data_IF_522106580408
#
_entry.id   IF_522106580408
#
_cell.length_a   1.000
_cell.length_b   1.000
_cell.length_c   1.000
_cell.angle_alpha   90.00
_cell.angle_beta   90.00
_cell.angle_gamma   90.00
#
_symmetry.space_group_name_H-M   'P 1'
#
loop_
_entity.id
_entity.type
_entity.pdbx_description
1 polymer ?
#
# COMPACT_ATOMS: atom_id res chain seq x y z
N UNK A 1 -5.39 27.20 18.15
CA UNK A 1 -4.95 26.03 18.31
C UNK A 1 -3.86 26.58 19.08
N UNK A 2 -3.64 26.06 20.32
CA UNK A 2 -2.46 26.11 20.99
C UNK A 2 -1.79 24.53 20.94
N UNK A 3 -1.22 25.19 19.94
CA UNK A 3 0.05 23.86 19.21
C UNK A 3 0.03 23.15 20.31
N UNK A 4 0.11 21.81 20.34
CA UNK A 4 0.49 20.42 21.33
C UNK A 4 2.02 20.31 21.44
N UNK A 5 2.79 21.35 21.24
CA UNK A 5 4.30 21.83 20.30
C UNK A 5 5.08 22.01 21.44
N UNK A 6 4.67 21.87 22.52
CA UNK A 6 5.59 21.33 23.69
C UNK A 6 5.88 20.16 23.81
N UNK A 7 7.66 20.16 22.91
CA UNK A 7 8.00 18.83 23.25
C UNK A 7 8.81 18.78 24.52
N UNK A 8 9.64 17.72 24.64
CA UNK A 8 10.26 17.63 25.84
C UNK A 8 11.59 17.97 25.35
N UNK A 9 11.99 18.34 24.33
CA UNK A 9 13.26 19.14 23.36
C UNK A 9 13.25 20.63 23.62
N UNK A 10 11.86 21.35 23.43
CA UNK A 10 11.35 22.34 23.24
C UNK A 10 11.56 22.41 24.87
N UNK A 11 11.04 22.09 25.74
CA UNK A 11 10.97 22.03 27.10
C UNK A 11 13.42 22.58 27.65
N UNK A 12 13.85 21.27 27.12
CA UNK A 12 15.41 21.40 27.33
C UNK A 12 15.81 22.89 26.50
N UNK A 13 15.52 23.21 25.23
CA UNK A 13 15.35 24.33 24.75
C UNK A 13 15.04 25.55 25.37
N UNK A 14 14.11 25.48 25.85
CA UNK A 14 13.81 26.89 27.06
C UNK A 14 14.68 26.81 27.93
N UNK A 15 14.84 26.14 29.05
CA UNK A 15 15.55 26.25 29.88
C UNK A 15 17.28 26.61 29.41
N UNK A 16 17.84 25.82 28.25
CA UNK A 16 19.02 26.28 28.09
C UNK A 16 19.22 28.24 27.35
N UNK A 17 17.65 28.59 27.47
CA UNK A 17 17.46 30.01 26.57
C UNK A 17 17.75 31.18 27.96
N UNK A 18 17.34 30.04 29.26
CA UNK A 18 17.06 31.04 30.37
C UNK A 18 15.66 30.64 30.70
N UNK A 19 14.86 30.22 30.35
CA UNK A 19 13.71 30.06 30.96
C UNK A 19 13.48 28.92 32.19
N UNK A 20 12.84 29.50 33.68
CA UNK A 20 12.94 29.36 34.31
C UNK A 20 11.45 28.62 34.99
N UNK A 21 10.55 29.28 34.22
CA UNK A 21 9.09 28.69 34.42
C UNK A 21 8.44 28.25 33.43
N UNK A 22 7.18 27.84 33.15
CA UNK A 22 6.58 27.40 32.34
C UNK A 22 5.24 27.36 32.55
N UNK A 23 4.11 27.31 31.35
CA UNK A 23 2.67 26.83 31.67
C UNK A 23 2.85 25.58 31.17
N UNK A 24 2.53 24.35 31.12
CA UNK A 24 2.06 22.99 30.34
C UNK A 24 0.89 22.67 30.51
N UNK A 25 0.12 21.83 29.50
CA UNK A 25 -0.88 21.28 28.89
C UNK A 25 -1.19 20.06 30.06
N UNK A 26 -2.51 19.80 31.05
CA UNK A 26 -2.75 18.95 31.94
C UNK A 26 -2.80 17.55 31.67
N UNK A 27 -3.52 17.50 30.49
CA UNK A 27 -3.22 16.26 29.85
C UNK A 27 -1.81 15.76 29.12
N UNK A 28 -1.09 16.81 29.19
CA UNK A 28 0.29 15.66 28.70
C UNK A 28 1.23 15.35 29.69
N UNK A 29 0.71 15.83 30.83
CA UNK A 29 1.47 14.92 32.64
C UNK A 29 1.09 13.67 32.16
N UNK A 30 2.21 12.99 32.71
CA UNK A 30 2.20 11.47 33.11
C UNK A 30 1.47 11.17 34.95
N UNK A 31 0.71 10.63 35.20
CA UNK A 31 0.27 9.97 36.57
C UNK A 31 1.21 8.27 36.40
N UNK A 32 2.11 8.94 36.76
CA UNK A 32 2.71 8.35 37.36
C UNK A 32 2.87 6.98 38.63
N UNK A 33 2.21 5.73 38.93
CA UNK A 33 1.86 5.01 39.68
C UNK A 33 2.49 4.98 40.94
N UNK A 34 3.37 5.63 40.84
CA UNK A 34 4.05 5.80 42.36
C UNK A 34 4.07 6.96 43.55
N UNK A 35 2.94 7.77 43.18
CA UNK A 35 2.44 9.40 44.30
C UNK A 35 0.89 9.00 43.85
N UNK A 36 0.30 8.43 45.02
CA UNK A 36 -1.13 8.95 45.04
C UNK A 36 -1.63 10.55 45.12
N UNK A 37 -0.78 11.33 44.76
CA UNK A 37 -0.56 12.95 44.80
C UNK A 37 -0.23 13.75 43.30
N UNK A 38 -1.59 13.60 41.78
CA UNK A 38 -1.31 14.12 41.10
C UNK A 38 -1.71 15.37 41.68
N UNK A 39 -0.71 16.85 41.26
CA UNK A 39 -0.65 18.18 41.76
C UNK A 39 -2.24 18.52 41.45
N UNK A 40 -3.29 19.16 42.34
CA UNK A 40 -4.12 19.79 42.40
C UNK A 40 -3.74 20.80 41.18
N UNK A 41 -4.24 21.03 40.03
CA UNK A 41 -3.99 21.79 39.08
C UNK A 41 -4.28 23.70 39.09
N UNK A 42 -4.25 23.65 40.09
CA UNK A 42 -4.28 24.82 40.76
C UNK A 42 -2.87 25.65 41.60
N UNK A 43 -2.03 24.28 42.00
CA UNK A 43 -0.77 24.78 42.43
C UNK A 43 0.46 24.56 41.49
N UNK A 44 1.31 25.13 41.61
CA UNK A 44 2.52 24.89 41.09
C UNK A 44 3.39 23.66 41.44
N UNK A 45 4.32 23.10 40.72
CA UNK A 45 4.94 22.00 40.74
C UNK A 45 6.53 22.11 39.82
N UNK A 46 7.48 21.08 39.94
CA UNK A 46 8.76 21.54 39.03
C UNK A 46 8.32 20.14 37.81
N UNK A 47 8.76 20.92 36.94
CA UNK A 47 8.88 19.72 35.90
C UNK A 47 10.46 19.55 35.30
N UNK A 48 10.76 18.04 35.10
CA UNK A 48 11.88 17.64 34.56
C UNK A 48 12.20 18.01 32.77
N UNK A 49 13.10 18.01 32.87
CA UNK A 49 13.20 18.42 31.22
C UNK A 49 14.18 17.02 30.76
N UNK A 50 13.88 16.75 30.01
CA UNK A 50 15.28 15.28 29.29
C UNK A 50 17.22 15.69 30.11
N UNK A 51 17.04 16.79 30.31
CA UNK A 51 18.93 16.53 30.92
C UNK A 51 18.53 16.67 32.33
N UNK A 52 17.60 16.19 32.84
CA UNK A 52 17.66 16.22 34.40
C UNK A 52 17.40 17.49 35.17
N UNK A 53 17.21 18.87 34.10
CA UNK A 53 17.18 19.88 34.97
C UNK A 53 15.60 20.15 35.69
N UNK A 54 15.54 21.40 36.43
CA UNK A 54 14.24 21.34 36.91
C UNK A 54 13.79 23.05 36.72
N UNK A 55 12.33 23.14 36.16
CA UNK A 55 11.52 24.29 35.77
C UNK A 55 10.14 24.70 36.46
N UNK A 56 9.94 25.54 37.29
CA UNK A 56 9.06 25.76 37.86
C UNK A 56 7.43 25.36 36.44
N UNK A 57 6.54 25.06 37.08
CA UNK A 57 5.83 24.95 36.00
C UNK A 57 3.80 24.94 37.02
N UNK A 58 2.86 25.54 35.99
CA UNK A 58 1.85 25.55 36.08
C UNK A 58 1.15 24.68 35.46
N UNK A 59 0.10 23.92 35.33
CA UNK A 59 -0.62 23.35 34.37
C UNK A 59 -2.01 23.82 34.27
N UNK A 60 -2.02 23.90 32.65
CA UNK A 60 -3.22 25.11 32.24
C UNK A 60 -4.79 23.31 32.31
N UNK A 61 -5.65 24.15 32.90
CA UNK A 61 -7.28 23.69 33.09
C UNK A 61 -8.13 22.92 31.22
N UNK A 62 -7.52 21.85 30.85
CA UNK A 62 -7.91 21.25 30.14
C UNK A 62 -9.52 21.13 30.09
N UNK A 63 -10.16 21.06 31.32
CA UNK A 63 -11.44 20.82 31.69
C UNK A 63 -12.11 22.23 31.12
N UNK A 64 -11.97 23.42 31.75
CA UNK A 64 -12.18 24.38 31.53
C UNK A 64 -11.89 24.97 29.60
N UNK A 65 -10.78 24.63 29.57
CA UNK A 65 -10.20 25.41 27.96
C UNK A 65 -11.29 24.33 26.85
N UNK A 66 -11.40 23.01 27.36
CA UNK A 66 -12.18 22.08 26.78
C UNK A 66 -13.67 22.73 26.46
N UNK A 67 -13.99 23.59 27.90
CA UNK A 67 -15.21 24.46 27.41
C UNK A 67 -15.43 25.05 26.15
N UNK A 68 -14.62 25.91 26.15
CA UNK A 68 -14.14 26.97 24.87
C UNK A 68 -14.17 26.97 23.84
N UNK A 69 -13.84 25.47 23.44
CA UNK A 69 -13.97 24.58 21.97
C UNK A 69 -15.01 24.53 21.16
N UNK A 70 -15.27 24.75 20.14
CA UNK A 70 -16.36 24.71 19.50
C UNK A 70 -15.68 22.99 18.69
N UNK A 71 -16.80 21.81 19.09
CA UNK A 71 -16.15 20.32 18.43
C UNK A 71 -17.00 20.46 17.35
N UNK A 72 -16.19 20.26 16.09
CA UNK A 72 -16.78 20.15 14.75
C UNK A 72 -17.58 18.95 14.57
N UNK A 73 -18.39 18.32 15.82
CA UNK A 73 -19.20 16.97 15.11
C UNK A 73 -20.55 17.31 14.45
N UNK A 74 -21.13 16.38 13.94
CA UNK A 74 -22.14 17.01 12.58
C UNK A 74 -23.59 16.88 12.58
N UNK A 75 -23.40 17.43 14.01
CA UNK A 75 -25.04 16.87 14.16
C UNK A 75 -25.62 17.76 15.63
N UNK A 76 -24.62 18.89 16.10
CA UNK A 76 -25.12 19.19 17.66
C UNK A 76 -24.96 20.85 17.38
N UNK A 77 -26.43 21.21 17.77
CA UNK A 77 -26.46 22.92 18.07
C UNK A 77 -25.82 23.06 19.23
N UNK A 78 -24.13 23.62 19.24
CA UNK A 78 -23.12 24.61 20.02
C UNK A 78 -23.36 25.23 20.53
N UNK A 79 -24.34 25.80 21.57
CA UNK A 79 -24.76 26.86 22.44
C UNK A 79 -23.86 27.92 23.18
N UNK A 80 -23.02 28.75 22.02
CA UNK A 80 -22.11 29.46 22.59
C UNK A 80 -22.17 30.43 23.84
N UNK A 81 -23.62 30.80 24.30
CA UNK A 81 -24.02 31.02 26.17
C UNK A 81 -23.58 30.25 26.79
N UNK A 82 -24.29 28.91 26.69
CA UNK A 82 -24.16 27.90 27.58
C UNK A 82 -22.21 27.57 27.88
N UNK A 83 -21.94 27.81 26.78
CA UNK A 83 -20.67 27.05 27.08
C UNK A 83 -19.64 27.87 27.73
N UNK A 84 -20.33 29.18 27.11
CA UNK A 84 -19.42 30.74 28.50
C UNK A 84 -20.15 30.53 29.79
N UNK A 85 -21.51 30.05 29.88
CA UNK A 85 -22.03 29.69 31.60
C UNK A 85 -21.00 28.96 31.84
N UNK A 86 -20.80 27.48 31.68
CA UNK A 86 -20.51 26.28 31.77
C UNK A 86 -18.88 26.49 32.35
N UNK A 87 -17.81 27.41 31.39
CA UNK A 87 -16.53 27.60 31.93
C UNK A 87 -16.38 28.59 32.83
N UNK A 88 -17.76 29.52 33.24
CA UNK A 88 -17.52 30.11 34.51
C UNK A 88 -17.89 28.99 35.47
N UNK A 89 -18.95 28.29 35.52
CA UNK A 89 -18.97 27.52 36.57
C UNK A 89 -18.30 26.70 36.74
N UNK A 90 -17.87 25.71 35.81
CA UNK A 90 -16.46 25.18 36.13
C UNK A 90 -15.21 26.05 37.11
N UNK A 91 -15.08 27.51 36.29
CA UNK A 91 -14.08 28.68 37.36
C UNK A 91 -14.92 28.74 39.00
N UNK A 92 -16.20 28.88 38.88
CA UNK A 92 -16.64 28.37 40.73
C UNK A 92 -16.30 27.89 41.54
N UNK A 93 -16.60 26.64 40.86
CA UNK A 93 -16.40 25.28 41.65
C UNK A 93 -15.04 25.07 41.71
N UNK A 94 -13.86 25.15 41.09
CA UNK A 94 -12.55 25.85 41.16
C UNK A 94 -11.82 26.60 42.85
N UNK A 95 -12.96 27.75 42.37
CA UNK A 95 -12.47 29.42 43.54
C UNK A 95 -13.10 28.24 44.48
N UNK A 96 -14.45 27.94 44.87
CA UNK A 96 -15.01 27.68 46.03
C UNK A 96 -14.64 25.95 46.66
N UNK A 97 -13.50 25.60 45.95
CA UNK A 97 -12.78 24.08 46.74
C UNK A 97 -11.92 24.70 47.29
N UNK A 98 -11.58 24.98 49.03
CA UNK A 98 -11.05 25.52 49.91
C UNK A 98 -10.34 24.63 50.35
N UNK A 99 -8.93 24.95 49.89
CA UNK A 99 -7.72 24.78 50.57
C UNK A 99 -6.92 26.18 51.29
N UNK A 100 -6.11 25.83 52.12
CA UNK A 100 -5.21 26.79 53.26
C UNK A 100 -4.69 27.66 52.31
N UNK A 101 -3.89 27.09 50.99
CA UNK A 101 -3.06 27.29 50.21
C UNK A 101 -3.29 28.64 48.85
N UNK A 102 -2.16 29.33 48.54
CA UNK A 102 -2.07 30.17 47.74
C UNK A 102 -2.29 29.85 45.92
N UNK A 103 -3.33 29.85 45.78
CA UNK A 103 -3.62 28.84 44.10
C UNK A 103 -3.68 29.80 43.30
N UNK A 104 -3.20 29.24 41.99
CA UNK A 104 -3.42 29.54 40.58
C UNK A 104 -3.86 29.06 39.75
N UNK A 105 -4.24 29.39 38.68
CA UNK A 105 -4.81 28.93 37.86
C UNK A 105 -4.30 29.45 35.91
N UNK A 106 -4.27 28.95 35.25
CA UNK A 106 -4.05 28.89 34.16
C UNK A 106 -4.88 28.20 32.95
N UNK A 107 -5.63 29.41 31.73
CA UNK A 107 -6.35 28.32 30.86
C UNK A 107 -5.58 29.18 29.89
N UNK A 108 -6.30 28.14 28.41
CA UNK A 108 -6.11 28.69 27.45
C UNK A 108 -7.72 29.34 26.32
N UNK A 109 -7.21 30.01 25.93
CA UNK A 109 -8.90 30.41 24.95
C UNK A 109 -8.22 30.01 23.78
N UNK A 110 -8.52 29.02 23.23
CA UNK A 110 -8.65 28.72 21.40
C UNK A 110 -9.00 29.37 20.61
N UNK A 111 -8.09 29.99 19.50
CA UNK A 111 -8.33 30.73 18.97
C UNK A 111 -9.90 30.53 17.57
N UNK A 112 -10.48 29.70 18.34
CA UNK A 112 -11.71 28.69 17.29
C UNK A 112 -12.83 29.02 18.48
N UNK A 113 -12.87 29.89 19.52
CA UNK A 113 -13.67 30.19 20.64
C UNK A 113 -14.41 31.22 20.20
N UNK A 114 -15.73 31.01 20.11
CA UNK A 114 -16.70 31.81 19.60
C UNK A 114 -16.66 33.04 20.73
N UNK A 115 -17.10 34.72 19.63
CA UNK A 115 -17.49 35.50 20.32
C UNK A 115 -18.40 35.43 21.56
N UNK A 116 -19.26 35.09 21.29
CA UNK A 116 -20.38 34.93 22.19
C UNK A 116 -20.13 34.16 23.45
N UNK A 117 -19.59 33.55 23.39
CA UNK A 117 -19.00 32.26 24.38
C UNK A 117 -17.71 33.45 25.35
N UNK A 118 -16.54 33.92 24.50
CA UNK A 118 -15.72 34.84 25.24
C UNK A 118 -16.23 36.10 25.83
N UNK A 119 -17.24 36.25 25.53
CA UNK A 119 -17.73 37.87 26.06
C UNK A 119 -18.54 37.36 27.11
N UNK A 120 -19.24 36.42 27.39
CA UNK A 120 -20.10 35.87 29.01
C UNK A 120 -18.73 35.81 29.93
N UNK A 121 -17.62 35.09 29.22
CA UNK A 121 -16.59 35.13 30.30
C UNK A 121 -16.22 35.75 30.74
N UNK A 122 -15.57 36.74 30.07
CA UNK A 122 -14.63 38.22 30.27
C UNK A 122 -15.65 39.41 31.19
N UNK A 123 -17.01 39.05 30.69
CA UNK A 123 -18.09 39.91 31.42
C UNK A 123 -17.94 39.27 33.13
N UNK A 124 -18.12 37.71 33.12
CA UNK A 124 -18.00 37.17 34.38
C UNK A 124 -16.95 37.61 35.05
N UNK A 125 -15.72 37.58 34.69
CA UNK A 125 -14.42 37.75 35.47
C UNK A 125 -13.94 39.30 35.69
N UNK A 126 -14.91 40.08 34.64
CA UNK A 126 -14.63 41.94 35.27
C UNK A 126 -15.89 42.34 36.41
N UNK A 127 -17.23 41.34 36.52
CA UNK A 127 -18.12 41.64 37.69
C UNK A 127 -17.45 41.21 39.19
N UNK A 128 -16.50 41.98 39.36
CA UNK A 128 -16.14 41.65 40.96
C UNK A 128 -17.33 41.96 41.81
N UNK A 129 -17.86 42.76 41.83
CA UNK A 129 -18.56 43.21 43.33
C UNK A 129 -19.84 42.59 42.61
N UNK A 130 -20.21 41.49 41.81
CA UNK A 130 -21.77 41.04 41.29
C UNK A 130 -22.91 42.24 40.75
N UNK A 131 -22.46 43.08 40.76
CA UNK A 131 -23.30 43.93 40.19
C UNK A 131 -23.91 44.02 39.13
N UNK A 132 -23.81 43.02 38.12
CA UNK A 132 -23.73 42.59 36.96
C UNK A 132 -24.51 41.50 36.80
N UNK A 133 -24.59 40.57 38.57
CA UNK A 133 -25.42 39.51 38.69
C UNK A 133 -26.90 40.62 39.22
N UNK A 134 -27.14 41.53 39.59
CA UNK A 134 -27.95 41.95 40.86
C UNK A 134 -27.56 41.74 42.18
N UNK A 135 -26.44 41.29 42.54
CA UNK A 135 -26.75 40.73 44.35
C UNK A 135 -25.32 40.84 44.31
N UNK A 136 -25.34 41.50 45.67
CA UNK A 136 -23.89 41.83 45.99
C UNK A 136 -23.09 40.64 46.28
N UNK A 137 -21.81 40.53 45.69
CA UNK A 137 -20.53 39.01 45.87
C UNK A 137 -19.14 40.05 45.62
N UNK A 138 -18.83 38.83 46.32
CA UNK A 138 -17.22 39.25 46.47
C UNK A 138 -16.69 38.46 45.04
N UNK A 139 -15.16 39.02 44.65
CA UNK A 139 -14.93 37.97 43.43
C UNK A 139 -13.68 36.68 44.30
N UNK A 140 -14.27 35.74 43.48
CA UNK A 140 -14.02 34.65 43.85
C UNK A 140 -12.18 34.12 43.06
N UNK A 141 -12.02 34.82 41.89
CA UNK A 141 -11.33 35.00 41.01
C UNK A 141 -10.13 36.42 40.79
N UNK A 142 -9.11 36.59 40.91
CA UNK A 142 -8.81 37.61 40.54
C UNK A 142 -7.66 37.35 39.33
N UNK A 143 -7.67 38.12 38.10
CA UNK A 143 -6.99 37.81 36.97
C UNK A 143 -5.42 38.70 37.81
N UNK A 144 -4.16 37.95 37.07
CA UNK A 144 -2.74 37.97 37.25
C UNK A 144 -1.78 38.36 36.26
N UNK A 145 -0.90 38.94 35.98
CA UNK A 145 0.25 38.79 35.12
C UNK A 145 0.14 37.21 35.01
N UNK A 146 1.46 36.90 34.35
CA UNK A 146 2.17 35.72 34.19
C UNK A 146 2.93 35.50 35.17
N UNK A 147 3.53 36.44 35.61
CA UNK A 147 4.82 36.75 36.50
C UNK A 147 4.32 36.77 37.73
N UNK A 148 3.13 37.17 38.31
CA UNK A 148 2.26 37.26 39.64
C UNK A 148 1.53 35.97 39.52
N UNK A 149 1.21 35.83 38.99
CA UNK A 149 0.75 34.07 38.76
C UNK A 149 2.38 32.80 39.34
N UNK A 150 3.14 32.72 39.15
CA UNK A 150 4.48 32.13 39.82
C UNK A 150 4.89 32.61 40.98
N UNK A 151 4.67 34.23 41.12
CA UNK A 151 5.58 34.62 42.41
C UNK A 151 4.23 33.92 43.45
N UNK A 152 2.94 34.31 43.55
CA UNK A 152 1.72 33.95 44.47
C UNK A 152 1.39 32.45 44.73
N UNK A 153 1.25 32.07 43.44
CA UNK A 153 1.38 30.01 43.50
C UNK A 153 2.06 29.54 44.58
N UNK A 154 1.33 28.76 45.64
CA UNK A 154 2.08 27.45 46.01
C UNK A 154 2.49 26.51 45.44
N UNK A 155 3.13 26.27 45.45
CA UNK A 155 3.90 24.90 45.27
C UNK A 155 3.56 23.44 46.25
N UNK A 156 3.08 22.55 45.19
CA UNK A 156 2.84 21.20 45.74
C UNK A 156 4.07 20.89 46.04
N UNK A 157 4.30 20.60 47.86
CA UNK A 157 5.65 19.58 47.96
C UNK A 157 5.40 18.23 48.79
N UNK A 158 6.35 17.20 48.44
CA UNK A 158 6.17 15.61 49.31
C UNK A 158 7.84 16.13 50.19
N UNK A 159 8.14 14.97 50.81
CA UNK A 159 8.43 15.11 51.65
C UNK A 159 10.31 14.00 51.27
N UNK A 160 11.00 14.59 51.79
CA UNK A 160 12.45 13.53 51.11
C UNK A 160 13.17 13.40 52.79
N UNK A 161 14.09 12.40 52.54
CA UNK A 161 15.05 12.54 53.71
C UNK A 161 16.03 13.88 54.60
N UNK A 162 15.62 15.06 53.61
CA UNK A 162 16.28 16.75 53.58
C UNK A 162 15.05 17.53 54.08
N UNK A 163 13.65 17.31 53.81
CA UNK A 163 12.73 17.63 54.23
C UNK A 163 11.36 17.87 53.27
N UNK A 164 10.39 19.15 53.21
CA UNK A 164 9.70 19.27 52.00
C UNK A 164 10.53 19.39 50.55
N UNK A 165 10.10 18.93 49.55
CA UNK A 165 10.77 19.38 48.25
C UNK A 165 9.66 19.59 47.19
N UNK A 166 9.64 20.23 46.10
CA UNK A 166 8.57 19.99 45.37
C UNK A 166 8.52 19.08 44.94
N UNK A 167 6.95 18.51 44.24
CA UNK A 167 6.96 17.15 43.62
C UNK A 167 7.05 17.60 42.26
N UNK A 168 8.09 16.71 41.74
CA UNK A 168 8.89 16.65 40.56
C UNK A 168 7.85 15.86 39.29
N UNK A 169 7.44 16.46 38.27
CA UNK A 169 6.49 15.29 37.58
C UNK A 169 7.46 15.34 36.00
N UNK A 170 7.08 14.21 35.31
CA UNK A 170 7.73 14.26 33.97
C UNK A 170 6.61 14.06 33.15
N UNK A 171 7.05 14.72 31.95
CA UNK A 171 6.40 15.97 30.67
C UNK A 171 6.10 14.17 29.64
N UNK A 172 4.67 14.10 29.27
CA UNK A 172 4.27 13.50 28.18
C UNK A 172 4.66 13.87 26.75
N UNK A 173 5.20 14.36 25.57
CA UNK A 173 5.05 15.06 24.46
C UNK A 173 3.61 14.21 23.80
N UNK A 174 3.32 14.81 23.37
CA UNK A 174 1.58 14.35 22.32
C UNK A 174 2.27 14.54 21.01
N UNK A 175 3.45 14.19 20.78
CA UNK A 175 3.77 14.76 19.18
C UNK A 175 2.85 13.71 18.23
N UNK A 176 2.66 14.28 17.15
CA UNK A 176 2.28 13.21 16.37
C UNK A 176 3.12 11.86 16.08
N UNK A 177 2.81 11.05 16.47
CA UNK A 177 3.85 9.90 16.40
C UNK A 177 3.91 9.58 15.29
N UNK A 178 5.14 9.92 14.46
CA UNK A 178 5.36 9.83 12.85
C UNK A 178 5.09 8.45 12.62
N UNK A 179 3.62 7.97 11.64
CA UNK A 179 3.33 7.09 11.43
C UNK A 179 4.06 6.20 9.97
N UNK A 180 5.28 6.82 9.94
CA UNK A 180 6.42 6.64 9.10
C UNK A 180 5.40 5.84 7.94
N UNK A 181 5.90 4.34 7.23
CA UNK A 181 5.22 4.33 5.88
C UNK A 181 3.78 3.46 6.33
N UNK A 182 3.64 3.22 7.58
CA UNK A 182 2.25 2.32 7.92
C UNK A 182 1.14 2.81 7.22
N UNK A 183 0.33 4.25 6.94
CA UNK A 183 -0.38 4.90 6.27
C UNK A 183 -0.43 4.01 4.57
N UNK A 184 0.99 3.83 4.39
CA UNK A 184 0.84 3.24 2.91
C UNK A 184 0.79 2.28 2.99
N UNK A 185 1.31 1.48 3.31
CA UNK A 185 0.87 0.25 3.76
C UNK A 185 0.07 -0.93 3.92
N UNK A 186 -0.74 0.30 5.17
CA UNK A 186 -2.76 -0.15 5.31
C UNK A 186 -3.11 -0.16 4.12
N UNK A 187 -2.90 0.71 3.25
CA UNK A 187 -3.66 0.76 1.86
C UNK A 187 -3.50 0.12 0.78
N UNK A 188 -1.98 -0.64 1.23
CA UNK A 188 -1.93 -1.75 0.19
C UNK A 188 -2.46 -2.40 0.45
N UNK A 189 -1.99 -2.96 1.92
CA UNK A 189 -3.17 -4.07 2.48
C UNK A 189 -4.92 -4.22 2.06
N UNK A 190 -5.27 -3.14 2.11
CA UNK A 190 -6.60 -2.58 1.99
C UNK A 190 -6.50 -3.20 0.51
N UNK A 191 -6.67 -2.62 -0.33
CA UNK A 191 -6.31 -3.01 -2.22
C UNK A 191 -6.03 -4.71 -2.00
N UNK A 192 -4.96 -4.89 -1.09
CA UNK A 192 -5.03 -6.76 -1.52
C UNK A 192 -6.35 -7.78 -0.95
N UNK A 193 -7.00 -7.00 0.13
CA UNK A 193 -7.86 -7.26 0.81
C UNK A 193 -8.89 -7.57 -0.29
N UNK A 194 -9.56 -6.27 -0.70
CA UNK A 194 -10.50 -5.97 -1.70
C UNK A 194 -10.45 -6.49 -2.74
N UNK A 195 -9.20 -7.09 -3.62
CA UNK A 195 -8.96 -8.00 -4.62
C UNK A 195 -9.33 -9.46 -4.19
N UNK A 196 -8.46 -9.74 -3.24
CA UNK A 196 -9.43 -11.12 -2.92
C UNK A 196 -10.56 -11.52 -2.45
N UNK A 197 -11.38 -10.66 -1.92
CA UNK A 197 -12.96 -10.29 -1.95
C UNK A 197 -13.11 -10.52 -3.14
N UNK A 198 -13.24 -9.63 -3.81
CA UNK A 198 -13.70 -9.74 -5.43
C UNK A 198 -13.38 -11.24 -6.31
N UNK A 199 -12.26 -11.95 -5.73
CA UNK A 199 -11.86 -13.22 -6.67
C UNK A 199 -12.93 -14.36 -5.46
N UNK A 200 -13.19 -13.90 -4.41
CA UNK A 200 -13.77 -15.00 -3.75
C UNK A 200 -15.59 -14.50 -2.66
N UNK A 201 -16.41 -13.92 -3.71
CA UNK A 201 -16.92 -13.04 -2.89
C UNK A 201 -18.13 -13.82 -2.38
N UNK A 202 -18.28 -15.07 -2.56
CA UNK A 202 -19.05 -15.95 -1.93
C UNK A 202 -18.60 -16.87 -1.02
N UNK A 203 -16.85 -16.41 -0.39
CA UNK A 203 -16.58 -17.17 0.82
C UNK A 203 -15.70 -15.76 1.24
N UNK A 204 -15.77 -14.77 1.52
CA UNK A 204 -15.16 -13.74 2.14
C UNK A 204 -14.43 -13.77 3.05
N UNK A 205 -15.17 -15.20 4.02
CA UNK A 205 -14.27 -15.78 5.51
C UNK A 205 -12.62 -15.97 5.02
N UNK A 206 -12.37 -16.59 3.78
CA UNK A 206 -11.17 -16.64 3.67
C UNK A 206 -10.04 -15.45 3.63
N UNK A 207 -10.38 -14.36 3.52
CA UNK A 207 -9.50 -13.12 3.63
C UNK A 207 -9.78 -12.22 5.23
N UNK A 208 -10.41 -13.34 6.14
CA UNK A 208 -10.82 -12.70 7.50
C UNK A 208 -9.46 -12.51 8.51
N UNK A 209 -9.08 -13.49 8.07
CA UNK A 209 -7.45 -13.04 9.02
C UNK A 209 -6.78 -12.21 8.68
N UNK A 210 -6.61 -12.18 7.44
CA UNK A 210 -6.32 -10.85 7.15
C UNK A 210 -6.79 -9.28 7.80
N UNK A 211 -8.14 -9.58 7.40
CA UNK A 211 -8.89 -8.51 7.48
C UNK A 211 -8.81 -8.07 9.29
N UNK A 212 -8.99 -9.08 10.18
CA UNK A 212 -8.71 -8.95 11.55
C UNK A 212 -7.37 -8.34 11.82
N UNK A 213 -6.49 -9.01 11.23
CA UNK A 213 -4.55 -8.23 11.45
C UNK A 213 -4.86 -6.82 11.15
N UNK A 214 -5.32 -6.43 9.93
CA UNK A 214 -5.39 -4.76 9.08
C UNK A 214 -6.12 -4.34 10.02
N UNK A 215 -7.14 -4.64 11.07
CA UNK A 215 -8.21 -3.84 11.74
C UNK A 215 -6.84 -3.19 13.08
N UNK A 216 -5.88 -4.85 13.69
CA UNK A 216 -5.48 -4.70 14.55
C UNK A 216 -3.80 -3.86 14.85
N UNK A 217 -3.62 -3.60 13.54
CA UNK A 217 -2.49 -2.75 13.28
C UNK A 217 -2.86 -1.50 13.51
N UNK A 218 -4.04 -1.12 13.95
CA UNK A 218 -4.19 0.33 14.08
C UNK A 218 -4.12 0.73 15.91
N UNK A 219 -4.00 -0.91 16.21
CA UNK A 219 -3.64 -0.23 18.01
C UNK A 219 -2.53 0.50 18.30
N UNK A 220 -3.07 1.58 19.14
CA UNK A 220 -2.41 2.19 19.52
C UNK A 220 -1.09 2.10 20.68
N UNK A 221 -1.17 0.80 21.27
CA UNK A 221 -0.48 0.12 22.12
C UNK A 221 1.23 -0.81 21.41
N UNK A 222 0.39 -0.28 19.94
CA UNK A 222 1.68 -1.40 18.95
C UNK A 222 3.00 -0.01 18.62
N UNK A 223 4.27 -0.64 19.02
CA UNK A 223 5.57 0.10 18.36
C UNK A 223 5.24 -0.08 16.61
N UNK A 224 5.77 0.74 15.82
CA UNK A 224 5.92 0.80 14.23
C UNK A 224 6.36 -0.07 13.51
N UNK A 225 7.43 -1.40 14.56
CA UNK A 225 7.62 -2.33 13.77
C UNK A 225 6.56 -3.23 14.30
N UNK A 226 6.42 -3.33 15.06
CA UNK A 226 5.42 -4.35 15.45
C UNK A 226 3.85 -4.05 14.25
N UNK A 227 3.67 -3.01 14.17
CA UNK A 227 2.36 -2.31 13.43
C UNK A 227 2.62 -2.92 11.94
N UNK A 228 3.95 -2.66 11.10
CA UNK A 228 4.56 -3.52 10.00
C UNK A 228 4.59 -4.96 9.87
N UNK A 229 5.07 -5.43 11.21
CA UNK A 229 5.28 -7.26 11.17
C UNK A 229 3.47 -7.44 11.21
N UNK A 230 2.90 -6.78 11.42
CA UNK A 230 0.97 -7.14 11.72
C UNK A 230 0.25 -6.90 9.70
N UNK A 231 0.86 -6.29 9.52
CA UNK A 231 0.79 -5.77 8.07
C UNK A 231 1.10 -6.93 7.12
N UNK A 232 3.00 -6.88 7.46
CA UNK A 232 3.02 -8.20 6.54
C UNK A 232 2.67 -9.17 6.76
N UNK A 233 2.46 -9.71 8.14
CA UNK A 233 1.03 -11.31 8.29
C UNK A 233 -0.35 -11.25 7.36
N UNK A 234 -0.84 -9.84 7.68
CA UNK A 234 -2.19 -10.19 6.75
C UNK A 234 -1.89 -10.64 5.57
N UNK A 235 -0.90 -10.03 5.11
CA UNK A 235 -0.12 -9.60 3.10
C UNK A 235 0.12 -10.98 2.70
N UNK A 236 0.42 -11.87 4.16
CA UNK A 236 1.04 -13.32 3.83
C UNK A 236 -0.11 -14.08 3.76
N UNK A 237 -1.10 -14.22 4.86
CA UNK A 237 -2.31 -14.46 4.59
C UNK A 237 -3.01 -14.60 3.04
N UNK A 238 -3.30 -13.04 2.48
CA UNK A 238 -3.78 -12.80 1.22
C UNK A 238 -2.84 -13.34 -0.03
N UNK A 239 -1.54 -13.47 0.29
CA UNK A 239 -1.12 -14.65 -0.76
C UNK A 239 -0.69 -16.51 -0.62
N UNK A 240 -1.21 -16.67 0.35
CA UNK A 240 -1.73 -17.53 0.76
C UNK A 240 -2.56 -18.42 0.18
N UNK A 241 -3.43 -17.54 -0.11
CA UNK A 241 -4.79 -17.59 -0.69
C UNK A 241 -4.73 -17.68 -2.51
N UNK A 242 -4.26 -16.37 -2.64
CA UNK A 242 -4.07 -16.10 -4.18
C UNK A 242 -2.91 -17.37 -4.97
N UNK A 243 -1.71 -17.93 -4.26
CA UNK A 243 -1.11 -18.91 -4.60
C UNK A 243 -1.38 -20.21 -4.88
N UNK A 244 -2.87 -20.11 -4.30
CA UNK A 244 -3.71 -21.95 -4.33
C UNK A 244 -4.41 -21.90 -5.67
N UNK A 245 -4.36 -20.34 -6.63
CA UNK A 245 -4.54 -20.66 -8.32
C UNK A 245 -3.24 -20.30 -8.70
N UNK A 246 -3.63 -21.12 -9.67
CA UNK A 246 -2.00 -21.97 -10.50
C UNK A 246 -1.82 -22.14 -12.05
N UNK A 247 -0.96 -21.66 -12.64
CA UNK A 247 -1.46 -21.81 -14.28
C UNK A 247 -0.33 -22.87 -14.31
N UNK A 248 -0.52 -24.28 -14.93
CA UNK A 248 0.23 -24.58 -15.93
C UNK A 248 1.17 -24.62 -16.74
N UNK A 249 2.08 -23.62 -16.89
CA UNK A 249 2.80 -23.17 -18.36
C UNK A 249 2.61 -24.77 -19.44
N UNK A 250 2.30 -24.40 -20.56
CA UNK A 250 2.37 -25.28 -21.59
C UNK A 250 3.64 -24.88 -22.78
N UNK A 251 4.57 -25.77 -22.86
CA UNK A 251 5.42 -25.13 -23.50
C UNK A 251 5.98 -24.61 -25.06
N UNK A 252 4.44 -25.49 -25.68
CA UNK A 252 4.85 -25.48 -27.34
C UNK A 252 3.27 -25.91 -27.42
N UNK A 253 2.31 -24.60 -27.93
CA UNK A 253 1.14 -24.86 -28.93
C UNK A 253 1.31 -24.40 -30.10
N UNK A 254 1.57 -25.62 -31.53
CA UNK A 254 1.55 -25.48 -32.85
C UNK A 254 0.33 -25.27 -33.46
N UNK A 255 -0.04 -23.96 -34.32
CA UNK A 255 -1.14 -23.52 -34.80
C UNK A 255 -0.77 -24.11 -36.60
N UNK A 256 -1.69 -24.84 -36.59
CA UNK A 256 -1.79 -25.04 -38.29
C UNK A 256 -2.37 -24.64 -38.91
N UNK A 257 -3.32 -23.37 -38.98
CA UNK A 257 -3.34 -22.39 -39.32
C UNK A 257 -2.91 -20.79 -39.03
N UNK A 258 -3.59 -19.66 -39.33
CA UNK A 258 -3.59 -18.33 -39.22
C UNK A 258 -4.68 -18.41 -37.43
N UNK A 259 -5.55 -18.63 -38.01
CA UNK A 259 -6.25 -18.57 -36.47
C UNK A 259 -6.42 -20.03 -35.39
N UNK A 260 -6.37 -20.18 -34.55
CA UNK A 260 -6.65 -21.13 -33.47
C UNK A 260 -6.59 -20.93 -32.46
N UNK A 261 -6.87 -22.16 -31.20
CA UNK A 261 -7.23 -21.85 -29.90
C UNK A 261 -6.00 -22.72 -29.21
N UNK A 262 -5.80 -21.50 -28.21
CA UNK A 262 -4.56 -22.05 -27.28
C UNK A 262 -5.51 -22.38 -25.98
N UNK A 263 -4.64 -23.49 -25.76
CA UNK A 263 -5.42 -23.77 -24.73
C UNK A 263 -5.20 -23.83 -23.23
N UNK A 264 -5.69 -22.82 -22.48
CA UNK A 264 -5.33 -22.46 -21.20
C UNK A 264 -5.54 -23.42 -20.00
N UNK A 265 -4.59 -23.48 -19.17
CA UNK A 265 -5.11 -24.46 -18.00
C UNK A 265 -4.94 -23.87 -16.58
N UNK A 266 -5.81 -23.40 -16.19
CA UNK A 266 -5.84 -22.88 -15.09
C UNK A 266 -6.61 -23.57 -13.58
N UNK A 267 -5.67 -23.92 -12.79
CA UNK A 267 -5.69 -25.11 -11.33
C UNK A 267 -6.34 -23.97 -10.46
N UNK A 268 -7.32 -24.24 -10.08
CA UNK A 268 -7.99 -23.72 -8.51
C UNK A 268 -7.91 -24.76 -7.40
N UNK A 269 -6.96 -24.46 -6.59
CA UNK A 269 -6.69 -25.45 -5.87
C UNK A 269 -7.44 -25.38 -4.50
N UNK A 270 -8.17 -24.10 -4.36
CA UNK A 270 -9.13 -23.66 -3.60
C UNK A 270 -10.19 -24.84 -3.26
N UNK A 271 -10.62 -24.88 -2.13
CA UNK A 271 -11.96 -25.86 -1.88
C UNK A 271 -13.58 -24.79 -2.38
N UNK A 272 -12.89 -23.56 -2.79
CA UNK A 272 -14.52 -22.74 -3.25
C UNK A 272 -14.24 -22.40 -4.85
N UNK A 273 -15.07 -21.77 -5.55
CA UNK A 273 -14.99 -20.78 -6.57
C UNK A 273 -14.15 -19.61 -6.65
N UNK A 274 -13.69 -19.26 -7.43
CA UNK A 274 -12.71 -18.28 -8.03
C UNK A 274 -12.98 -17.64 -8.89
N UNK A 275 -13.15 -16.42 -9.11
CA UNK A 275 -13.40 -15.42 -10.27
C UNK A 275 -12.11 -14.74 -10.21
N UNK A 276 -11.84 -15.07 -11.55
CA UNK A 276 -10.39 -14.00 -11.86
C UNK A 276 -10.62 -13.58 -13.12
N UNK A 277 -9.42 -12.46 -13.61
CA UNK A 277 -9.76 -11.53 -14.48
C UNK A 277 -8.22 -12.21 -15.37
N UNK A 278 -8.53 -12.44 -17.17
CA UNK A 278 -7.12 -13.00 -17.47
C UNK A 278 -6.84 -12.41 -18.23
N UNK A 279 -5.59 -11.39 -18.64
CA UNK A 279 -5.05 -10.67 -19.55
C UNK A 279 -4.39 -11.55 -20.45
N UNK A 280 -4.47 -11.31 -21.82
CA UNK A 280 -3.37 -11.96 -22.97
C UNK A 280 -2.21 -10.90 -23.46
N UNK A 281 -1.23 -11.03 -23.42
CA UNK A 281 -0.17 -10.28 -24.43
C UNK A 281 0.30 -10.88 -25.63
N UNK A 282 0.70 -10.37 -26.52
CA UNK A 282 1.97 -10.79 -27.37
C UNK A 282 2.13 -9.57 -28.67
N UNK A 283 3.00 -9.62 -29.17
CA UNK A 283 3.46 -8.91 -30.12
C UNK A 283 3.10 -9.04 -31.42
N UNK A 284 3.03 -10.52 -31.62
CA UNK A 284 2.92 -10.78 -32.89
C UNK A 284 1.31 -11.99 -33.06
N UNK A 285 0.50 -11.79 -32.13
CA UNK A 285 -0.79 -12.23 -31.99
C UNK A 285 -2.04 -11.63 -32.17
N UNK A 286 -2.67 -11.94 -32.81
CA UNK A 286 -3.80 -10.67 -32.74
C UNK A 286 -5.15 -11.52 -31.67
N UNK A 287 -6.04 -11.10 -30.84
CA UNK A 287 -6.75 -11.77 -30.15
C UNK A 287 -8.49 -11.14 -30.78
N UNK A 288 -8.70 -11.46 -31.42
CA UNK A 288 -10.39 -11.29 -31.96
C UNK A 288 -11.76 -11.14 -31.14
N UNK A 289 -11.38 -11.91 -29.54
CA UNK A 289 -12.24 -11.93 -29.09
C UNK A 289 -11.76 -11.25 -28.04
N UNK A 290 -11.03 -10.27 -28.13
CA UNK A 290 -10.49 -9.68 -26.97
C UNK A 290 -9.27 -9.92 -26.35
N UNK A 291 -8.24 -9.27 -25.56
CA UNK A 291 -6.92 -9.31 -25.20
C UNK A 291 -7.50 -9.52 -22.96
N UNK A 292 -8.36 -9.86 -22.93
CA UNK A 292 -9.08 -9.22 -21.06
C UNK A 292 -10.59 -10.12 -21.43
N UNK A 293 -10.67 -11.01 -20.86
CA UNK A 293 -11.80 -11.99 -20.02
C UNK A 293 -11.73 -12.03 -18.39
N UNK A 294 -13.30 -12.56 -17.81
CA UNK A 294 -13.33 -13.23 -16.59
C UNK A 294 -14.00 -14.47 -16.70
N UNK A 295 -13.01 -15.05 -16.09
CA UNK A 295 -13.34 -16.73 -15.58
C UNK A 295 -13.78 -16.98 -14.48
N UNK A 296 -14.88 -17.81 -14.06
CA UNK A 296 -14.92 -18.31 -13.11
C UNK A 296 -14.29 -19.89 -12.81
N UNK A 297 -13.38 -20.57 -11.93
CA UNK A 297 -12.56 -21.54 -11.76
C UNK A 297 -13.33 -22.26 -10.70
N UNK A 298 -13.81 -23.59 -11.33
CA UNK A 298 -14.77 -24.40 -10.25
C UNK A 298 -13.86 -24.95 -8.69
N UNK A 299 -14.16 -25.26 -8.55
CA UNK A 299 -13.46 -25.90 -6.58
C UNK A 299 -12.50 -27.12 -6.84
N UNK A 300 -11.16 -26.85 -6.57
CA UNK A 300 -9.61 -27.75 -6.63
C UNK A 300 -9.80 -29.11 -7.77
N UNK A 301 -10.26 -28.22 -8.42
CA UNK A 301 -9.83 -28.90 -10.36
C UNK A 301 -9.18 -27.62 -11.03
N UNK A 302 -9.18 -27.92 -12.16
CA UNK A 302 -8.40 -27.49 -13.60
C UNK A 302 -8.97 -27.44 -14.63
N UNK A 303 -9.85 -25.92 -14.81
CA UNK A 303 -10.07 -25.19 -15.28
C UNK A 303 -9.86 -25.06 -17.31
N UNK A 304 -9.90 -25.59 -18.04
CA UNK A 304 -9.76 -25.00 -19.81
C UNK A 304 -10.49 -24.14 -20.56
N UNK A 305 -9.91 -23.12 -20.79
CA UNK A 305 -9.98 -22.00 -21.18
C UNK A 305 -9.55 -22.06 -22.73
N UNK A 306 -10.13 -21.58 -23.35
CA UNK A 306 -9.61 -21.58 -25.16
C UNK A 306 -9.55 -20.43 -25.69
N UNK A 307 -8.49 -19.71 -25.54
CA UNK A 307 -7.87 -18.48 -25.99
C UNK A 307 -7.68 -18.40 -27.59
N UNK A 308 -9.20 -17.81 -27.94
CA UNK A 308 -8.75 -17.10 -29.91
C UNK A 308 -7.53 -16.19 -29.94
N UNK A 309 -6.83 -17.14 -31.01
CA UNK A 309 -5.72 -16.19 -31.41
C UNK A 309 -5.16 -16.30 -32.83
N UNK A 310 -4.76 -15.30 -33.32
CA UNK A 310 -4.61 -15.28 -34.96
C UNK A 310 -3.36 -14.50 -35.28
N UNK A 311 -2.43 -15.27 -35.80
CA UNK A 311 -1.56 -14.85 -36.25
C UNK A 311 -0.91 -13.85 -37.07
N UNK A 312 -0.40 -13.03 -36.93
CA UNK A 312 0.76 -11.96 -37.39
C UNK A 312 1.94 -12.20 -38.75
N UNK A 313 2.24 -13.68 -38.47
CA UNK A 313 3.43 -13.83 -38.89
C UNK A 313 3.94 -15.25 -38.75
N UNK A 314 4.83 -16.08 -39.65
CA UNK A 314 4.93 -17.31 -39.14
C UNK A 314 5.79 -17.26 -38.71
N UNK A 315 6.62 -18.28 -37.69
CA UNK A 315 7.52 -18.55 -36.43
C UNK A 315 7.13 -19.24 -35.15
N UNK A 316 7.61 -18.98 -34.33
CA UNK A 316 7.52 -18.79 -32.87
C UNK A 316 7.15 -17.92 -32.21
N UNK A 317 6.36 -17.31 -31.62
CA UNK A 317 5.78 -15.83 -30.40
C UNK A 317 5.38 -16.30 -29.13
N UNK A 318 6.25 -15.64 -28.33
CA UNK A 318 5.59 -15.84 -26.90
C UNK A 318 3.90 -15.02 -26.81
N UNK A 319 3.42 -15.85 -25.76
CA UNK A 319 1.90 -15.29 -25.55
C UNK A 319 2.29 -15.59 -23.58
N UNK A 320 2.42 -14.18 -23.05
CA UNK A 320 1.98 -13.78 -21.88
C UNK A 320 0.96 -13.91 -21.41
N UNK A 321 0.22 -14.18 -20.41
CA UNK A 321 -0.68 -14.99 -19.71
C UNK A 321 -0.34 -14.65 -18.69
N UNK A 322 -1.60 -13.15 -17.60
CA UNK A 322 -1.68 -13.03 -16.40
C UNK A 322 -2.61 -12.90 -16.09
N UNK A 323 -2.94 -13.64 -14.64
CA UNK A 323 -4.39 -13.62 -13.85
C UNK A 323 -4.27 -12.73 -12.52
N UNK A 324 -5.57 -12.18 -12.85
CA UNK A 324 -5.45 -11.06 -11.86
C UNK A 324 -7.20 -11.42 -11.14
N UNK A 325 -7.28 -10.65 -9.40
CA UNK A 325 -8.02 -10.99 -8.97
C UNK A 325 -9.22 -9.93 -9.66
N UNK A 326 -10.88 -10.39 -9.92
CA UNK A 326 -11.55 -10.27 -10.76
C UNK A 326 -11.65 -8.45 -10.64
N UNK A 327 -11.18 -7.72 -10.00
CA UNK A 327 -11.37 -6.30 -10.00
C UNK A 327 -9.81 -5.88 -10.78
N UNK A 328 -8.67 -6.71 -11.49
CA UNK A 328 -7.89 -6.65 -11.72
C UNK A 328 -6.55 -5.37 -10.63
N UNK A 329 -7.34 -5.31 -9.49
CA UNK A 329 -6.34 -4.99 -8.42
C UNK A 329 -4.62 -5.60 -7.94
N UNK A 330 -4.83 -7.26 -8.06
CA UNK A 330 -4.15 -8.04 -7.59
C UNK A 330 -3.41 -8.76 -8.46
N UNK A 331 -2.46 -9.10 -8.75
CA UNK A 331 -1.47 -10.09 -9.60
C UNK A 331 -2.04 -11.72 -8.64
N UNK A 332 -2.21 -12.45 -9.52
CA UNK A 332 -2.36 -13.57 -8.77
C UNK A 332 -1.38 -15.12 -9.16
N UNK A 333 -1.61 -15.41 -11.25
CA UNK A 333 -0.43 -16.20 -11.53
C UNK A 333 0.05 -14.97 -12.67
N UNK A 334 1.32 -15.82 -13.39
CA UNK A 334 1.58 -15.60 -14.66
C UNK A 334 1.85 -16.32 -15.41
N UNK A 335 2.18 -16.81 -16.75
CA UNK A 335 2.61 -18.17 -17.52
C UNK A 335 3.04 -17.97 -18.72
N UNK A 336 4.07 -17.96 -19.34
CA UNK A 336 4.38 -17.62 -20.85
C UNK A 336 4.50 -19.23 -21.91
N UNK A 337 3.78 -19.33 -22.30
CA UNK A 337 3.38 -19.91 -23.74
C UNK A 337 4.07 -19.51 -25.17
N UNK A 338 4.46 -20.41 -25.41
CA UNK A 338 5.43 -20.38 -26.98
C UNK A 338 4.06 -20.78 -28.18
N UNK A 339 3.46 -20.44 -28.59
CA UNK A 339 2.56 -20.30 -29.90
C UNK A 339 3.62 -20.46 -31.18
N UNK A 340 3.26 -21.74 -31.60
CA UNK A 340 4.62 -21.89 -33.26
C UNK A 340 3.23 -21.71 -34.73
N UNK A 341 3.67 -21.06 -35.38
CA UNK A 341 2.95 -20.94 -37.08
C UNK A 341 3.60 -21.22 -37.70
N UNK A 342 2.81 -22.44 -38.56
CA UNK A 342 3.89 -23.03 -39.77
C UNK A 342 2.82 -22.33 -40.77
N UNK A 343 1.89 -21.76 -40.41
CA UNK A 343 0.65 -20.83 -41.78
C UNK A 343 1.93 -20.10 -42.82
N UNK A 344 1.69 -20.80 -44.24
CA UNK A 344 1.99 -20.33 -44.99
C UNK A 344 1.37 -19.26 -45.50
N UNK A 345 2.71 -18.17 -45.61
CA UNK A 345 2.20 -16.27 -46.30
C UNK A 345 1.76 -16.78 -47.44
N UNK A 346 0.56 -16.22 -47.57
CA UNK A 346 -0.61 -16.53 -48.75
C UNK A 346 -0.18 -15.73 -49.90
N UNK A 347 1.06 -14.94 -49.76
CA UNK A 347 1.83 -13.79 -50.80
C UNK A 347 2.81 -15.39 -51.50
N UNK A 348 3.23 -15.89 -50.87
CA UNK A 348 4.50 -16.86 -51.81
C UNK A 348 3.31 -18.17 -52.54
N UNK A 349 2.02 -18.28 -51.85
CA UNK A 349 1.26 -18.53 -53.18
C UNK A 349 1.18 -18.04 -54.62
N UNK A 350 0.60 -16.45 -54.19
CA UNK A 350 0.13 -15.98 -55.25
C UNK A 350 1.01 -15.70 -56.04
N UNK A 351 2.42 -15.32 -55.14
CA UNK A 351 3.59 -15.52 -56.45
C UNK A 351 3.77 -16.87 -57.04
N UNK A 352 4.09 -18.04 -56.18
CA UNK A 352 4.12 -19.70 -57.30
C UNK A 352 2.88 -19.57 -58.55
N UNK A 353 1.90 -19.20 -57.93
CA UNK A 353 1.07 -19.12 -58.77
C UNK A 353 1.29 -18.01 -60.06
N UNK A 354 1.33 -17.07 -59.48
CA UNK A 354 1.85 -15.88 -60.89
C UNK A 354 3.26 -16.42 -61.73
N UNK A 355 4.17 -16.79 -60.76
CA UNK A 355 5.82 -17.53 -61.42
C UNK A 355 4.80 -18.71 -62.47
N UNK A 356 4.03 -19.48 -62.05
CA UNK A 356 3.99 -21.01 -62.74
C UNK A 356 3.31 -20.67 -63.89
N UNK A 357 1.95 -19.35 -63.46
CA UNK A 357 1.23 -18.79 -65.10
C UNK A 357 2.04 -18.30 -65.62
N UNK A 358 3.38 -17.34 -65.16
CA UNK A 358 4.07 -17.10 -66.09
C UNK A 358 5.40 -18.33 -66.73
N UNK A 359 5.51 -18.80 -66.13
CA UNK A 359 7.13 -20.21 -66.91
C UNK A 359 5.68 -20.82 -67.90
N UNK A 360 4.26 -21.23 -67.73
CA UNK A 360 3.72 -21.74 -68.37
C UNK A 360 3.43 -21.17 -70.04
N UNK A 361 3.01 -19.54 -69.71
CA UNK A 361 3.37 -18.75 -70.88
C UNK A 361 4.32 -19.16 -71.57
N UNK A 362 5.72 -18.66 -71.04
CA UNK A 362 6.58 -18.83 -71.79
C UNK A 362 6.99 -20.02 -72.29
N UNK A 363 7.33 -21.39 -71.85
CA UNK A 363 7.22 -22.44 -72.37
C UNK A 363 5.94 -22.39 -73.54
N UNK A 364 4.99 -22.31 -73.73
CA UNK A 364 4.07 -22.13 -75.13
C UNK A 364 4.70 -21.47 -76.03
N UNK A 365 5.05 -20.01 -75.58
CA UNK A 365 5.64 -19.28 -76.53
C UNK A 365 7.19 -19.82 -77.48
N UNK A 366 8.08 -20.25 -76.20
CA UNK A 366 9.32 -20.45 -76.44
C UNK A 366 9.15 -22.48 -78.03
N UNK A 367 8.25 -23.07 -76.94
CA UNK A 367 7.91 -24.27 -78.03
C UNK A 367 7.70 -23.73 -79.69
N UNK A 368 6.35 -22.66 -79.61
CA UNK A 368 5.95 -22.56 -81.22
C UNK A 368 7.24 -21.74 -81.86
N UNK A 369 8.37 -21.33 -80.98
CA UNK A 369 9.54 -20.67 -81.89
C UNK A 369 10.71 -21.84 -82.64
N UNK A 370 10.47 -23.14 -82.12
CA UNK A 370 11.39 -24.19 -82.50
C UNK A 370 10.76 -25.05 -83.33
N UNK A 371 9.40 -24.79 -84.39
CA UNK A 371 9.30 -25.13 -85.55
C UNK A 371 9.08 -24.91 -86.62
N UNK A 372 10.11 -23.85 -86.94
CA UNK A 372 11.08 -23.11 -88.04
C UNK A 372 12.69 -22.63 -88.20
N UNK A 373 13.18 -24.24 -87.81
CA UNK A 373 14.21 -23.97 -88.11
C UNK A 373 14.76 -25.70 -88.49
N UNK A 374 14.98 -26.28 -89.82
CA UNK A 374 15.69 -27.08 -90.39
C UNK A 374 15.01 -28.73 -89.99
N UNK A 375 15.06 -29.28 -91.36
CA UNK A 375 15.11 -30.29 -91.72
C UNK A 375 16.36 -31.05 -92.38
N UNK A 376 16.57 -31.85 -92.46
CA UNK A 376 17.44 -33.09 -93.36
C UNK A 376 18.79 -33.15 -93.23
N UNK A 377 19.20 -34.64 -92.78
CA UNK A 377 19.94 -35.46 -93.85
C UNK A 377 19.82 -36.85 -92.26
N UNK A 378 20.07 -38.07 -92.84
CA UNK A 378 19.81 -38.90 -93.73
C UNK A 378 20.38 -40.51 -93.13
N UNK A 379 19.56 -41.14 -93.43
CA UNK A 379 19.28 -42.78 -93.88
C UNK A 379 20.98 -43.51 -93.54
N UNK A 380 21.40 -44.37 -92.44
CA UNK A 380 20.53 -45.95 -92.96
C UNK A 380 21.03 -46.90 -92.01
N UNK A 381 20.02 -48.39 -91.64
CA UNK A 381 20.16 -49.07 -90.65
C UNK A 381 21.46 -50.81 -90.77
N UNK A 382 21.12 -51.72 -90.42
CA UNK A 382 20.67 -51.64 -89.27
C UNK A 382 21.62 -53.46 -89.30
N UNK A 383 22.12 -53.69 -88.19
CA UNK A 383 22.04 -54.89 -87.74
C UNK A 383 22.86 -55.27 -86.01
N UNK A 384 22.60 -56.39 -85.51
CA UNK A 384 23.82 -57.24 -84.58
C UNK A 384 23.75 -56.78 -83.32
N UNK A 385 22.77 -57.87 -82.44
CA UNK A 385 22.87 -58.86 -81.28
C UNK A 385 24.37 -58.05 -80.41
N UNK A 386 23.86 -58.70 -79.40
CA UNK A 386 24.54 -59.67 -78.01
C UNK A 386 25.90 -59.31 -77.35
N UNK A 387 25.24 -59.28 -75.95
CA UNK A 387 25.82 -59.90 -74.94
C UNK A 387 27.00 -59.13 -74.17
N UNK A 388 26.76 -59.13 -72.85
CA UNK A 388 28.12 -59.31 -71.39
C UNK A 388 28.98 -58.88 -71.12
N UNK A 389 28.87 -58.51 -69.81
CA UNK A 389 30.39 -58.64 -68.94
C UNK A 389 31.12 -57.99 -68.70
N UNK A 390 31.14 -57.16 -67.13
CA UNK A 390 32.45 -57.48 -66.56
C UNK A 390 33.12 -56.31 -66.23
N UNK A 391 32.93 -55.56 -65.02
CA UNK A 391 33.59 -54.93 -64.33
C UNK A 391 35.12 -54.80 -64.59
N UNK A 392 35.69 -53.70 -64.35
CA UNK A 392 36.86 -54.12 -63.01
C UNK A 392 36.96 -52.44 -62.37
N UNK A 393 37.48 -52.87 -60.88
CA UNK A 393 38.22 -52.73 -59.97
C UNK A 393 39.37 -53.17 -60.24
N UNK A 394 40.10 -52.48 -59.35
CA UNK A 394 40.59 -51.30 -58.31
C UNK A 394 41.65 -50.48 -58.66
N UNK A 395 41.99 -49.25 -57.56
CA UNK A 395 43.53 -49.07 -57.18
C UNK A 395 42.92 -48.08 -56.51
N UNK A 396 43.24 -47.80 -55.09
CA UNK A 396 44.68 -48.33 -53.93
C UNK A 396 44.85 -46.95 -53.11
N UNK A 397 44.59 -46.96 -52.14
CA UNK A 397 45.18 -46.80 -50.85
C UNK A 397 46.24 -45.27 -50.57
N UNK A 398 45.99 -44.57 -49.71
CA UNK A 398 46.70 -43.56 -49.00
C UNK A 398 45.90 -43.47 -47.64
N UNK A 399 46.79 -44.03 -46.66
CA UNK A 399 46.95 -44.26 -45.29
C UNK A 399 47.64 -43.42 -44.49
N UNK A 400 47.10 -43.11 -42.85
CA UNK A 400 47.77 -42.96 -41.89
C UNK A 400 47.62 -41.02 -41.70
N UNK A 401 47.76 -40.56 -40.77
CA UNK A 401 47.42 -40.77 -38.91
C UNK A 401 46.64 -40.07 -38.36
N UNK A 402 46.68 -40.55 -36.65
CA UNK A 402 45.25 -39.78 -36.04
C UNK A 402 46.44 -39.52 -34.86
N UNK A 403 45.64 -38.15 -34.38
CA UNK A 403 46.02 -37.81 -32.79
C UNK A 403 45.62 -36.96 -32.40
N UNK A 404 45.37 -37.47 -31.16
CA UNK A 404 45.02 -36.37 -29.81
C UNK A 404 43.71 -37.09 -29.00
N UNK A 405 43.79 -37.57 -28.23
CA UNK A 405 43.14 -37.10 -27.20
C UNK A 405 42.68 -36.00 -25.71
N UNK A 406 41.84 -35.32 -25.38
CA UNK A 406 41.64 -35.49 -24.22
C UNK A 406 40.64 -35.15 -23.12
N UNK A 407 40.39 -35.69 -22.37
CA UNK A 407 39.06 -35.83 -21.72
C UNK A 407 39.47 -35.79 -20.19
N UNK A 408 38.80 -35.72 -18.56
CA UNK A 408 37.72 -35.10 -18.50
C UNK A 408 38.51 -34.26 -17.51
N UNK A 409 37.49 -33.45 -16.68
CA UNK A 409 37.54 -32.66 -15.30
C UNK A 409 36.73 -31.71 -15.06
N UNK A 410 35.71 -32.30 -14.46
CA UNK A 410 34.99 -31.90 -13.57
C UNK A 410 35.44 -32.16 -12.14
N UNK A 411 35.09 -31.73 -10.55
CA UNK A 411 33.72 -31.30 -10.51
C UNK A 411 33.26 -29.84 -10.34
#
# INVERSE_FOLDING_TARGET
>A
MITPSIDSTALALLHNRGTRAVIVPSDQLLPKIDSARTPTPTLGFDVRTPNGDRMQAIATDSTVTARLQVDGGVDGSFDAVAAGQNAVADLALIGLAATGDARGLAIVVPGSTPTATLRVLLSALADRDGAGAGAPGSALLSPVTLDDLFAITDVTTTFDAKGRVPVVQSFRSEEPTSMGTYPASLRSTRRSIDGVLSMVPESPYLAGAAVHRALASGDQSLTADQRSGVLISADRALRSITGEVVMTPQQVVTLTSRSGKVPLSIENRLQVPVHVHVTLRSAKLDFPEGSEFDQMLAPGTTTRVDAVVTTRATGAFPLDVSVSTADDSVPVTTARFTVRSTAVSGIGLIISIGAGLFLLVWWIRHFRSSRRAAGLIGTTGPDGSDSDHAQPTPAVAGDYDPFDAQNPGDP
#
